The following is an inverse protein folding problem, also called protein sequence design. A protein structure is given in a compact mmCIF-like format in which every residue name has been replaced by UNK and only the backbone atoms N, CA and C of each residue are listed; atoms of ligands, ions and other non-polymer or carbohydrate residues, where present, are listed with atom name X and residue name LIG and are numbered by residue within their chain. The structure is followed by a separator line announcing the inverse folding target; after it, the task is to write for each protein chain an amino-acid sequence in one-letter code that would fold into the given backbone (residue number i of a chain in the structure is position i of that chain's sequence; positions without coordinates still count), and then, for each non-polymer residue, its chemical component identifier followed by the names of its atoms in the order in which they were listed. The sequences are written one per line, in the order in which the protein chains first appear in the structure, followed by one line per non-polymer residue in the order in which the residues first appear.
data_IF_976843151490
#
_entry.id   IF_976843151490
#
_cell.length_a   1.000
_cell.length_b   1.000
_cell.length_c   1.000
_cell.angle_alpha   90.00
_cell.angle_beta   90.00
_cell.angle_gamma   90.00
#
_symmetry.space_group_name_H-M   'P 1'
#
loop_
_entity.id
_entity.type
_entity.pdbx_description
1 polymer ?
#
# COMPACT_ATOMS: atom_id res chain seq x y z
N UNK A 1 14.49 -5.11 -10.80
CA UNK A 1 15.44 -4.35 -9.50
C UNK A 1 14.68 -3.69 -8.85
N UNK A 2 15.39 -3.10 -8.05
CA UNK A 2 15.05 -2.29 -6.92
C UNK A 2 15.03 -0.94 -7.83
N UNK A 3 13.71 -0.13 -7.01
CA UNK A 3 13.66 0.81 -7.60
C UNK A 3 14.19 1.74 -6.74
N UNK A 4 15.10 2.75 -6.70
CA UNK A 4 15.59 3.83 -6.14
C UNK A 4 14.07 4.98 -5.57
N UNK A 5 14.40 5.25 -4.66
CA UNK A 5 13.68 5.98 -3.22
C UNK A 5 13.34 7.50 -4.19
N UNK A 6 14.56 7.90 -4.90
CA UNK A 6 14.14 9.21 -5.85
C UNK A 6 13.00 8.62 -6.71
N UNK A 7 13.34 7.52 -7.27
CA UNK A 7 12.07 7.03 -8.48
C UNK A 7 10.53 7.40 -7.90
N UNK A 8 10.76 6.47 -6.27
CA UNK A 8 9.46 6.06 -5.66
C UNK A 8 8.93 7.26 -5.64
N UNK A 9 9.79 8.14 -4.86
CA UNK A 9 8.91 9.20 -4.45
C UNK A 9 8.42 10.23 -5.62
N UNK A 10 9.24 10.35 -6.78
CA UNK A 10 8.67 10.77 -7.76
C UNK A 10 7.39 10.23 -8.35
N UNK A 11 6.91 8.91 -8.02
CA UNK A 11 6.04 8.49 -8.60
C UNK A 11 4.26 8.46 -7.43
N UNK A 12 5.26 8.82 -5.95
CA UNK A 12 4.12 8.99 -5.19
C UNK A 12 3.71 10.37 -5.45
N UNK A 13 4.46 11.56 -5.68
CA UNK A 13 4.28 13.05 -5.91
C UNK A 13 3.19 12.62 -7.21
N UNK A 14 3.26 12.44 -8.42
CA UNK A 14 2.87 12.03 -9.58
C UNK A 14 1.36 11.96 -8.70
N UNK A 15 1.25 10.45 -8.57
CA UNK A 15 0.01 9.96 -8.03
C UNK A 15 -0.78 11.13 -6.95
N UNK A 16 0.12 11.62 -5.89
CA UNK A 16 -0.99 12.57 -5.37
C UNK A 16 -1.50 13.77 -5.97
N UNK A 17 -0.53 14.14 -7.42
CA UNK A 17 -1.48 15.49 -8.06
C UNK A 17 -2.56 15.36 -8.53
N UNK A 18 -2.58 13.68 -8.86
CA UNK A 18 -3.82 12.96 -9.61
C UNK A 18 -4.40 13.13 -8.88
N UNK A 19 -4.76 12.74 -7.41
CA UNK A 19 -5.70 12.83 -6.18
C UNK A 19 -6.18 13.98 -6.11
N UNK A 20 -5.03 15.38 -5.83
CA UNK A 20 -5.36 16.63 -5.30
C UNK A 20 -6.18 17.18 -6.82
N UNK A 21 -6.12 16.82 -7.98
CA UNK A 21 -6.58 17.10 -9.10
C UNK A 21 -8.37 16.91 -8.97
N UNK A 22 -8.35 15.78 -7.88
CA UNK A 22 -10.16 15.45 -8.16
C UNK A 22 -10.49 14.10 -8.93
N UNK A 23 -9.11 13.47 -8.63
CA UNK A 23 -9.27 12.02 -9.41
C UNK A 23 -8.84 10.78 -8.50
N UNK A 24 -10.02 9.75 -8.45
CA UNK A 24 -10.03 8.55 -7.76
C UNK A 24 -8.70 7.62 -8.53
N UNK A 25 -7.83 7.75 -7.82
CA UNK A 25 -6.26 6.53 -8.41
C UNK A 25 -6.39 5.34 -7.61
N UNK A 26 -6.76 4.25 -8.42
CA UNK A 26 -6.26 2.72 -7.89
C UNK A 26 -4.53 2.46 -8.27
N UNK A 27 -4.16 1.80 -7.24
CA UNK A 27 -2.58 1.15 -7.91
C UNK A 27 -2.79 -0.04 -7.66
N UNK A 28 -2.00 -0.92 -7.98
CA UNK A 28 -1.52 -2.13 -7.63
C UNK A 28 -0.43 -2.51 -7.54
N UNK A 29 0.50 -2.57 -6.33
CA UNK A 29 1.64 -2.23 -6.18
C UNK A 29 2.15 -3.01 -4.75
N UNK A 30 3.40 -3.80 -4.95
CA UNK A 30 4.11 -4.79 -3.96
C UNK A 30 5.21 -3.69 -3.32
N UNK A 31 5.29 -2.34 -3.46
CA UNK A 31 6.36 -1.89 -2.93
C UNK A 31 6.18 -1.03 -2.09
N UNK A 32 6.15 -1.47 -0.61
CA UNK A 32 5.84 -1.15 0.44
C UNK A 32 5.56 0.64 0.33
N UNK A 33 7.18 1.26 0.43
CA UNK A 33 7.50 2.33 0.29
C UNK A 33 5.74 2.95 -0.48
N UNK A 34 5.16 2.82 -1.83
CA UNK A 34 4.37 2.98 -2.37
C UNK A 34 2.98 3.17 -1.58
N UNK A 35 3.21 1.65 -1.05
CA UNK A 35 1.41 1.64 -0.24
C UNK A 35 1.27 2.24 0.65
N UNK A 36 2.39 2.69 1.54
CA UNK A 36 2.15 3.33 2.83
C UNK A 36 1.97 4.61 2.65
N UNK A 37 1.96 5.34 1.52
CA UNK A 37 1.47 6.86 0.73
C UNK A 37 -0.12 6.05 0.56
N UNK A 38 -0.80 5.44 0.43
CA UNK A 38 -2.08 4.80 0.26
C UNK A 38 -2.86 6.04 1.30
N UNK A 39 -4.17 6.16 1.14
CA UNK A 39 -5.13 6.77 1.90
C UNK A 39 -6.30 5.25 2.37
N UNK A 40 -5.64 4.71 1.45
CA UNK A 40 -6.50 3.20 1.67
C UNK A 40 -6.26 2.20 0.99
N UNK A 41 -6.20 0.88 2.11
CA UNK A 41 -5.08 -0.45 1.60
C UNK A 41 -6.85 -1.45 1.49
N UNK A 42 -6.86 -2.19 0.01
CA UNK A 42 -7.35 -3.38 -0.10
C UNK A 42 -6.49 -4.30 -0.52
N UNK A 43 -5.99 -5.27 0.79
CA UNK A 43 -5.34 -6.65 0.54
C UNK A 43 -6.33 -7.83 0.77
N UNK A 44 -5.69 -8.53 -0.47
CA UNK A 44 -6.27 -9.67 -0.62
C UNK A 44 -5.58 -11.02 -0.13
N UNK A 45 -6.78 -11.87 -0.02
CA UNK A 45 -5.27 -12.99 0.14
C UNK A 45 -4.38 -13.77 -1.31
N UNK A 46 -3.46 -14.30 0.04
CA UNK A 46 -1.93 -14.29 -0.90
C UNK A 46 -1.97 -15.40 -1.70
N UNK A 47 -3.45 -16.15 -2.01
CA UNK A 47 -3.31 -16.81 -3.45
C UNK A 47 -4.30 -16.50 -4.13
N UNK A 48 -3.53 -16.29 -5.69
CA UNK A 48 -4.84 -16.18 -6.66
C UNK A 48 -5.75 -17.49 -7.64
N UNK A 49 -5.94 -16.90 -8.45
CA UNK A 49 -7.14 -17.93 -8.93
C UNK A 49 -8.18 -18.16 -8.28
N UNK A 50 -8.81 -19.54 -7.85
CA UNK A 50 -9.55 -20.01 -7.35
C UNK A 50 -9.80 -19.91 -5.94
N UNK A 51 -8.70 -20.25 -5.09
CA UNK A 51 -8.69 -20.09 -4.00
C UNK A 51 -8.11 -18.95 -3.50
N UNK A 52 -7.97 -17.99 -4.29
CA UNK A 52 -7.78 -16.41 -4.17
C UNK A 52 -8.24 -15.21 -4.42
N UNK A 53 -8.15 -14.21 -3.99
CA UNK A 53 -8.87 -13.16 -3.86
C UNK A 53 -10.02 -12.80 -2.82
N UNK A 54 -9.83 -13.63 -1.67
CA UNK A 54 -10.55 -13.35 -0.96
C UNK A 54 -10.25 -12.05 -0.01
N UNK A 55 -11.17 -10.63 0.50
CA UNK A 55 -10.44 -10.04 0.49
C UNK A 55 -10.55 -9.80 2.37
N UNK A 56 -8.92 -10.01 2.74
CA UNK A 56 -8.34 -9.78 3.96
C UNK A 56 -8.61 -8.93 4.75
N UNK A 57 -8.33 -7.73 4.28
CA UNK A 57 -8.36 -6.58 4.97
C UNK A 57 -8.78 -5.24 4.01
N UNK A 58 -9.78 -4.24 4.40
CA UNK A 58 -9.83 -3.11 3.92
C UNK A 58 -9.88 -1.92 4.68
N UNK A 59 -9.04 -1.31 4.32
CA UNK A 59 -9.06 0.10 5.48
C UNK A 59 -7.21 1.10 4.98
N UNK A 60 -6.96 2.03 6.36
CA UNK A 60 -5.76 2.98 6.12
C UNK A 60 -4.96 1.80 6.22
N UNK A 61 -3.62 2.77 5.67
CA UNK A 61 -2.60 1.45 6.06
C UNK A 61 -1.92 1.44 7.94
N UNK A 62 -2.50 3.01 8.66
CA UNK A 62 -2.43 2.13 9.72
C UNK A 62 -3.09 0.79 10.90
N UNK A 63 -4.48 1.23 10.25
CA UNK A 63 -5.34 -0.36 10.27
C UNK A 63 -5.04 -1.24 9.68
N UNK A 64 -4.45 -1.38 8.49
CA UNK A 64 -3.90 -2.78 8.07
C UNK A 64 -2.54 -3.11 8.82
N UNK A 65 -1.39 -2.61 9.08
CA UNK A 65 -0.80 -2.71 9.93
C UNK A 65 -1.21 -3.08 11.25
N UNK A 66 -1.94 -3.15 11.65
CA UNK A 66 -2.63 -3.38 13.15
C UNK A 66 -2.96 -4.71 13.09
N UNK A 67 -3.48 -5.30 11.55
CA UNK A 67 -4.64 -6.41 11.48
C UNK A 67 -3.78 -7.64 11.43
N UNK A 68 -3.62 -8.90 12.42
CA UNK A 68 -3.27 -9.76 12.31
C UNK A 68 -3.31 -10.62 11.10
N UNK A 69 -4.21 -10.32 10.96
CA UNK A 69 -4.76 -11.41 9.78
C UNK A 69 -4.32 -10.82 8.29
N UNK A 70 -3.72 -9.58 8.29
CA UNK A 70 -3.04 -9.37 6.97
C UNK A 70 -1.43 -9.49 6.68
N UNK A 71 -1.10 -10.38 5.96
CA UNK A 71 0.08 -10.47 5.36
C UNK A 71 0.83 -9.34 5.52
N UNK A 72 0.18 -8.35 4.39
CA UNK A 72 1.00 -7.33 3.85
C UNK A 72 0.88 -6.00 5.13
N UNK A 73 0.17 -6.26 5.88
CA UNK A 73 0.15 -5.26 7.07
C UNK A 73 1.02 -5.58 8.10
N UNK A 74 1.99 -6.94 8.35
CA UNK A 74 3.11 -7.32 8.87
C UNK A 74 3.98 -6.66 8.94
N UNK A 75 4.23 -6.76 7.14
CA UNK A 75 5.56 -6.12 6.29
C UNK A 75 5.00 -4.44 6.33
N UNK A 76 4.29 -3.84 6.74
CA UNK A 76 4.04 -2.23 6.93
C UNK A 76 4.02 -1.79 7.48
N UNK A 77 4.01 -2.52 9.22
CA UNK A 77 4.31 -2.14 10.21
C UNK A 77 5.95 -1.30 9.90
N UNK A 78 6.92 -1.73 9.85
CA UNK A 78 7.98 -1.40 10.31
C UNK A 78 8.45 -0.52 8.94
N UNK A 79 7.72 -0.13 7.78
CA UNK A 79 8.01 0.63 6.84
C UNK A 79 6.86 1.97 7.29
N UNK A 80 5.93 1.95 8.11
CA UNK A 80 5.24 2.90 8.47
C UNK A 80 5.80 3.69 9.86
N UNK A 81 6.81 2.63 10.23
CA UNK A 81 7.42 3.37 11.84
C UNK A 81 8.75 4.25 10.96
N UNK A 82 9.38 3.52 10.04
CA UNK A 82 10.51 4.62 9.65
C UNK A 82 9.94 5.67 9.23
N UNK A 83 8.84 6.33 8.36
CA UNK A 83 8.51 7.36 8.01
C UNK A 83 7.31 7.87 9.41
N UNK A 84 7.35 7.60 10.24
CA UNK A 84 6.93 8.24 10.82
C UNK A 84 7.56 9.24 12.19
N UNK A 85 8.92 8.85 12.01
CA UNK A 85 9.92 9.03 13.03
C UNK A 85 10.16 11.08 13.24
#
# INVERSE_FOLDING_TARGET
RDRHMADVHKLVEVLQRLVDAGNTVIVIEHNLDVIQCADHIIDLGPEGGDGGGELVFAGTPEECAACPASFTGEFLKPALERYRK
#
